data_IF_329454914811
#
_entry.id   IF_329454914811
#
_cell.length_a   1.000
_cell.length_b   1.000
_cell.length_c   1.000
_cell.angle_alpha   90.00
_cell.angle_beta   90.00
_cell.angle_gamma   90.00
#
_symmetry.space_group_name_H-M   'P 1'
#
loop_
_entity.id
_entity.type
_entity.pdbx_description
1 polymer ?
#
# COMPACT_ATOMS: atom_id res chain seq x y z
N UNK A 1 24.47 24.35 19.53
CA UNK A 1 23.39 24.81 18.78
C UNK A 1 21.91 23.59 18.92
N UNK A 2 21.20 23.96 18.95
CA UNK A 2 19.73 22.47 19.58
C UNK A 2 19.44 22.23 18.30
N UNK A 3 20.36 21.77 17.82
CA UNK A 3 19.17 20.88 16.69
C UNK A 3 17.98 20.01 16.98
N UNK A 4 17.58 19.80 18.11
CA UNK A 4 16.28 19.15 18.17
C UNK A 4 15.44 19.97 18.44
N UNK A 5 15.46 21.53 18.26
CA UNK A 5 13.85 22.71 18.12
C UNK A 5 13.90 22.71 16.69
N UNK A 6 15.44 22.45 15.95
CA UNK A 6 14.56 21.90 14.21
C UNK A 6 13.98 21.40 13.99
N UNK A 7 14.22 20.16 14.46
CA UNK A 7 13.54 18.61 14.41
C UNK A 7 12.50 18.69 14.35
N UNK A 8 11.93 19.58 15.20
CA UNK A 8 10.08 19.63 15.25
C UNK A 8 9.54 20.55 14.03
N UNK A 9 10.12 21.51 13.41
CA UNK A 9 9.95 22.10 12.64
C UNK A 9 9.68 21.28 11.35
N UNK A 10 10.88 19.96 10.88
CA UNK A 10 10.50 19.37 9.87
C UNK A 10 10.19 18.02 10.22
N UNK A 11 9.22 17.51 10.88
CA UNK A 11 8.42 15.87 12.08
C UNK A 11 9.35 15.72 12.12
N UNK A 12 10.75 15.24 12.93
CA UNK A 12 11.85 14.17 12.81
C UNK A 12 10.71 13.71 14.14
N UNK A 13 11.21 12.47 13.77
CA UNK A 13 10.46 11.26 14.70
C UNK A 13 11.41 11.32 16.13
N UNK A 14 12.80 11.30 15.79
CA UNK A 14 13.72 11.31 16.84
C UNK A 14 14.99 12.00 16.82
N UNK A 15 15.20 12.44 17.58
CA UNK A 15 16.97 13.02 17.45
C UNK A 15 18.31 12.18 18.27
N UNK A 16 18.75 11.65 17.32
CA UNK A 16 19.94 10.67 18.17
C UNK A 16 20.89 11.26 17.99
N UNK A 17 21.27 11.10 19.31
CA UNK A 17 23.09 11.41 19.62
C UNK A 17 24.09 9.90 19.03
N UNK A 18 25.10 10.30 18.71
CA UNK A 18 26.21 9.31 17.67
C UNK A 18 26.88 8.63 19.18
N UNK A 19 26.88 8.90 20.59
CA UNK A 19 27.91 8.42 21.81
C UNK A 19 27.02 7.27 22.18
N UNK A 20 25.41 7.20 21.96
CA UNK A 20 24.74 6.29 22.45
C UNK A 20 23.81 5.55 21.33
N UNK A 21 23.70 5.74 20.30
CA UNK A 21 23.26 5.54 19.01
C UNK A 21 22.82 3.90 18.60
N UNK A 22 23.93 3.00 19.34
CA UNK A 22 23.57 1.82 18.52
C UNK A 22 22.16 1.40 20.01
N UNK A 23 22.23 1.69 21.55
CA UNK A 23 21.09 1.86 22.80
C UNK A 23 19.96 2.36 21.83
N UNK A 24 20.29 3.92 21.52
CA UNK A 24 18.68 4.23 20.73
C UNK A 24 18.42 4.02 19.98
N UNK A 25 19.11 3.55 18.75
CA UNK A 25 18.08 3.57 17.63
C UNK A 25 17.23 1.93 17.63
N UNK A 26 17.97 1.08 18.46
CA UNK A 26 16.82 0.06 18.64
C UNK A 26 15.58 0.30 19.34
N UNK A 27 15.29 0.62 20.43
CA UNK A 27 14.30 1.44 20.86
C UNK A 27 13.39 2.28 19.91
N UNK A 28 14.17 3.94 19.27
CA UNK A 28 13.74 4.45 18.66
C UNK A 28 12.94 3.83 17.20
N UNK A 29 13.54 2.61 16.97
CA UNK A 29 12.97 1.84 15.55
C UNK A 29 11.56 1.09 16.23
N UNK A 30 11.87 0.29 17.57
CA UNK A 30 10.47 -0.29 18.01
C UNK A 30 9.37 0.10 18.18
N UNK A 31 9.44 1.63 18.54
CA UNK A 31 8.88 3.21 18.72
C UNK A 31 8.26 3.33 17.25
N UNK A 32 8.72 3.23 16.27
CA UNK A 32 8.13 3.61 15.04
C UNK A 32 7.55 2.84 14.13
N UNK A 33 7.83 1.12 14.46
CA UNK A 33 7.47 0.15 13.90
C UNK A 33 6.28 -0.12 14.69
N UNK A 34 5.88 0.24 16.36
CA UNK A 34 4.82 0.22 16.80
C UNK A 34 3.74 1.14 16.32
N UNK A 35 4.10 2.50 15.74
CA UNK A 35 3.66 3.53 15.70
C UNK A 35 2.81 3.38 14.24
N UNK A 36 3.84 3.03 13.50
CA UNK A 36 3.43 2.49 11.89
C UNK A 36 2.01 1.22 12.51
N UNK A 37 2.67 0.30 12.80
CA UNK A 37 1.49 -1.07 13.01
C UNK A 37 0.17 -0.34 13.91
N UNK A 38 0.10 0.67 14.79
CA UNK A 38 -1.08 1.35 15.12
C UNK A 38 -2.16 1.96 13.82
N UNK A 39 -1.16 2.98 13.21
CA UNK A 39 -1.84 3.41 12.40
C UNK A 39 -2.11 2.65 11.11
N UNK A 40 -1.81 1.55 10.69
CA UNK A 40 -2.54 0.83 10.20
C UNK A 40 -3.84 0.64 10.53
N UNK A 41 -4.33 0.88 8.57
CA UNK A 41 -5.80 0.85 8.65
C UNK A 41 -6.75 -0.32 8.12
N UNK A 42 -7.43 -0.45 9.36
CA UNK A 42 -8.38 -1.61 9.40
C UNK A 42 -9.71 -1.74 8.27
N UNK A 43 -10.10 -2.28 7.32
CA UNK A 43 -11.28 -2.05 6.82
C UNK A 43 -12.66 -3.08 7.24
N UNK A 44 -13.21 -2.52 7.44
CA UNK A 44 -14.56 -3.89 7.66
C UNK A 44 -15.51 -4.09 6.12
N UNK A 45 -15.87 -4.89 5.58
CA UNK A 45 -16.57 -5.06 4.57
C UNK A 45 -16.99 -6.54 4.50
N UNK A 46 -18.34 -6.40 3.89
CA UNK A 46 -19.50 -7.34 3.42
C UNK A 46 -18.80 -8.23 2.82
N UNK A 47 -18.29 -9.53 2.41
CA UNK A 47 -18.03 -10.28 1.56
C UNK A 47 -19.46 -11.34 1.27
N UNK A 48 -19.33 -12.09 0.00
CA UNK A 48 -19.83 -13.28 0.37
C UNK A 48 -19.51 -14.21 1.63
N UNK A 49 -18.73 -14.21 1.81
CA UNK A 49 -17.67 -15.18 3.25
C UNK A 49 -18.65 -14.70 4.26
N UNK A 50 -18.83 -13.75 4.39
CA UNK A 50 -19.70 -12.50 5.35
C UNK A 50 -18.75 -11.37 5.78
N UNK A 51 -18.98 -10.82 7.34
CA UNK A 51 -18.34 -9.37 7.45
C UNK A 51 -17.06 -10.07 8.00
N UNK A 52 -15.89 -9.09 7.11
CA UNK A 52 -14.61 -9.37 7.39
C UNK A 52 -14.00 -8.18 7.45
N UNK A 53 -13.02 -8.19 8.55
CA UNK A 53 -11.73 -7.11 9.05
C UNK A 53 -10.55 -7.46 7.77
N UNK A 54 -10.27 -6.32 7.18
CA UNK A 54 -9.08 -6.78 6.53
C UNK A 54 -7.73 -5.37 6.76
N UNK A 55 -6.43 -5.16 7.17
CA UNK A 55 -6.00 -4.17 6.93
C UNK A 55 -5.58 -4.09 5.65
N UNK A 56 -5.66 -2.94 5.50
CA UNK A 56 -5.82 -2.67 3.89
C UNK A 56 -4.31 -2.70 2.90
N UNK A 57 -3.05 -2.81 4.01
CA UNK A 57 -1.42 -3.38 4.16
C UNK A 57 -1.66 -4.97 3.55
N UNK A 58 -3.07 -6.10 3.61
CA UNK A 58 -2.55 -7.15 3.48
C UNK A 58 -3.53 -7.54 2.25
N UNK A 59 -4.06 -6.74 1.53
CA UNK A 59 -4.57 -7.00 0.33
C UNK A 59 -3.83 -6.46 -0.91
N UNK A 60 -3.48 -7.90 -1.61
CA UNK A 60 -2.58 -7.54 -2.59
C UNK A 60 -2.84 -7.04 -4.02
N UNK A 61 -4.11 -7.22 -4.17
CA UNK A 61 -4.86 -6.83 -5.60
C UNK A 61 -6.08 -7.05 -5.35
N UNK A 62 -6.97 -6.48 -6.19
CA UNK A 62 -8.73 -6.77 -6.56
C UNK A 62 -8.52 -6.94 -7.97
N UNK A 63 -9.27 -8.01 -8.20
CA UNK A 63 -9.73 -8.45 -9.85
C UNK A 63 -11.31 -8.36 -9.42
N UNK A 64 -11.30 -7.91 -11.09
CA UNK A 64 -13.23 -8.25 -11.23
C UNK A 64 -13.23 -9.48 -12.02
N UNK A 65 -13.82 -10.14 -11.83
CA UNK A 65 -13.83 -11.69 -12.53
C UNK A 65 -15.71 -11.77 -12.02
N UNK A 66 -16.20 -12.45 -12.87
CA UNK A 66 -17.67 -12.29 -13.40
C UNK A 66 -18.53 -11.65 -12.63
N UNK A 67 -18.74 -10.49 -12.40
CA UNK A 67 -19.58 -9.05 -12.19
C UNK A 67 -19.30 -8.92 -10.69
N UNK A 68 -18.27 -9.63 -10.16
CA UNK A 68 -17.83 -9.05 -8.62
C UNK A 68 -16.19 -9.11 -8.21
N UNK A 69 -16.03 -7.92 -7.87
CA UNK A 69 -15.05 -8.28 -7.26
C UNK A 69 -13.90 -9.30 -6.66
N UNK A 70 -13.16 -9.41 -6.22
CA UNK A 70 -12.14 -10.53 -5.96
C UNK A 70 -11.15 -10.11 -5.26
N UNK A 71 -11.32 -10.19 -3.74
CA UNK A 71 -9.92 -9.45 -3.17
C UNK A 71 -8.86 -10.54 -2.77
N UNK A 72 -7.71 -10.24 -3.29
CA UNK A 72 -6.49 -11.00 -3.15
C UNK A 72 -5.50 -10.27 -1.91
N UNK A 73 -6.00 -11.44 -1.24
CA UNK A 73 -4.96 -10.96 0.04
C UNK A 73 -3.68 -12.08 0.72
N UNK A 74 -3.44 -11.66 1.86
CA UNK A 74 -2.20 -12.90 2.66
C UNK A 74 -3.08 -13.74 3.05
N UNK A 75 -4.44 -13.77 3.25
CA UNK A 75 -5.33 -14.67 4.51
C UNK A 75 -6.33 -15.05 3.20
N UNK A 76 -6.22 -15.17 1.90
CA UNK A 76 -6.73 -15.97 1.31
C UNK A 76 -7.90 -14.73 0.33
N UNK A 77 -8.76 -15.21 -0.48
CA UNK A 77 -9.63 -14.78 -1.16
C UNK A 77 -10.78 -14.08 -0.66
N UNK A 78 -11.34 -13.09 -1.00
CA UNK A 78 -12.70 -12.70 -0.60
C UNK A 78 -13.44 -11.71 -1.58
N UNK A 79 -15.03 -12.08 -1.47
CA UNK A 79 -15.06 -12.07 -2.77
C UNK A 79 -16.94 -10.48 -2.19
N UNK A 80 -16.94 -9.59 -3.57
CA UNK A 80 -17.74 -8.74 -2.77
C UNK A 80 -18.62 -8.47 -4.20
N UNK A 81 -19.76 -7.70 -4.16
CA UNK A 81 -20.52 -7.17 -5.00
C UNK A 81 -20.61 -5.82 -5.09
N UNK A 82 -19.53 -5.20 -5.35
CA UNK A 82 -19.67 -3.76 -4.98
C UNK A 82 -18.76 -3.06 -6.85
N UNK A 83 -18.60 -2.52 -7.02
CA UNK A 83 -18.08 -1.63 -7.86
C UNK A 83 -16.55 -1.44 -8.17
N UNK A 84 -15.62 -1.93 -8.81
CA UNK A 84 -14.11 -1.46 -8.74
C UNK A 84 -13.99 -0.09 -8.44
N UNK A 85 -14.41 0.80 -9.34
CA UNK A 85 -14.42 2.12 -9.01
C UNK A 85 -14.76 2.77 -8.02
N UNK A 86 -15.90 2.24 -6.67
CA UNK A 86 -16.04 2.36 -5.38
C UNK A 86 -14.82 1.80 -4.62
N UNK A 87 -14.50 0.57 -4.60
CA UNK A 87 -13.42 -0.43 -4.03
C UNK A 87 -12.27 1.30 -4.11
N UNK A 88 -11.84 1.69 -5.00
CA UNK A 88 -10.51 2.41 -5.90
C UNK A 88 -11.20 3.26 -4.88
N UNK A 89 -12.44 4.36 -4.77
CA UNK A 89 -12.47 5.80 -3.78
C UNK A 89 -12.56 5.01 -2.67
N UNK A 90 -12.70 3.72 -2.13
CA UNK A 90 -12.59 3.46 -0.55
C UNK A 90 -11.43 3.06 -0.03
N UNK A 91 -10.19 2.92 -1.06
CA UNK A 91 -8.80 2.67 -0.73
C UNK A 91 -8.00 3.78 -1.34
N UNK A 92 -8.28 4.51 -1.74
CA UNK A 92 -7.85 5.64 -1.88
C UNK A 92 -7.02 6.31 -1.01
N UNK A 93 -5.61 6.95 -1.02
CA UNK A 93 -4.36 7.46 -0.15
C UNK A 93 -3.92 6.14 0.39
N UNK A 94 -4.41 4.94 0.34
CA UNK A 94 -4.24 3.60 0.97
C UNK A 94 -2.84 2.98 0.23
N UNK A 95 -1.92 3.53 -1.02
CA UNK A 95 -1.38 3.17 -1.76
C UNK A 95 -2.06 1.89 -2.62
N UNK A 96 -2.99 2.22 -3.46
CA UNK A 96 -3.69 1.56 -3.98
C UNK A 96 -3.48 2.33 -5.91
N UNK A 97 -3.40 1.50 -6.64
CA UNK A 97 -3.25 1.75 -8.29
C UNK A 97 -4.01 1.54 -8.91
N UNK A 98 -4.94 2.16 -9.51
CA UNK A 98 -5.96 1.46 -11.03
C UNK A 98 -4.62 0.97 -12.21
N UNK A 99 -4.23 -0.15 -12.34
CA UNK A 99 -3.38 -0.46 -13.20
C UNK A 99 -4.73 -1.05 -14.70
N UNK A 100 -5.59 -1.43 -14.68
CA UNK A 100 -6.28 -1.80 -14.86
C UNK A 100 -8.35 -1.97 -15.51
N UNK A 101 -8.44 -1.50 -16.45
CA UNK A 101 -10.14 -1.54 -16.16
C UNK A 101 -10.86 -3.14 -14.97
N UNK A 102 -9.76 -4.05 -15.10
CA UNK A 102 -10.55 -5.03 -14.47
C UNK A 102 -9.98 -5.05 -12.76
N UNK A 103 -7.99 -4.20 -12.27
CA UNK A 103 -7.46 -4.36 -11.75
C UNK A 103 -6.93 -3.20 -10.76
N UNK A 104 -7.09 -3.42 -9.20
CA UNK A 104 -6.81 -2.31 -8.73
C UNK A 104 -5.86 -3.20 -7.44
N UNK A 105 -4.47 -2.35 -7.58
CA UNK A 105 -3.15 -3.11 -7.07
C UNK A 105 -2.69 -1.88 -6.01
N UNK A 106 -2.49 -3.05 -4.87
CA UNK A 106 -1.56 -2.07 -4.39
C UNK A 106 0.03 -2.03 -4.36
N UNK A 107 -0.05 -1.01 -4.52
CA UNK A 107 1.60 -0.84 -4.89
C UNK A 107 2.96 -1.39 -3.89
N UNK A 108 2.59 -1.92 -2.22
CA UNK A 108 3.26 -2.36 -1.31
C UNK A 108 3.96 -3.55 -2.12
N UNK A 109 3.17 -4.50 -3.33
CA UNK A 109 3.48 -5.81 -3.79
C UNK A 109 4.12 -6.00 -5.16
N UNK A 110 4.07 -4.60 -5.70
CA UNK A 110 4.90 -4.59 -7.09
C UNK A 110 6.14 -4.52 -6.57
N UNK A 111 6.84 -5.56 -7.58
CA UNK A 111 8.30 -5.91 -8.17
C UNK A 111 8.86 -4.98 -8.86
N UNK A 112 7.83 -4.98 -10.23
CA UNK A 112 8.49 -4.03 -11.30
C UNK A 112 7.23 -3.43 -12.06
N UNK A 113 7.12 -2.78 -12.94
CA UNK A 113 6.69 -2.02 -13.91
C UNK A 113 7.39 -1.64 -15.09
N UNK A 114 7.39 -2.40 -16.27
CA UNK A 114 7.92 -2.42 -17.28
C UNK A 114 7.34 -3.03 -18.83
N UNK A 115 7.90 -2.60 -19.85
CA UNK A 115 7.00 -2.93 -21.19
C UNK A 115 5.72 -3.16 -21.16
N UNK A 116 4.69 -2.28 -20.59
CA UNK A 116 3.47 -2.31 -20.59
C UNK A 116 3.10 -3.93 -19.46
N UNK A 117 3.75 -3.89 -18.31
CA UNK A 117 3.38 -5.32 -18.23
C UNK A 117 4.04 -4.55 -16.44
N UNK A 118 3.15 -4.63 -15.34
CA UNK A 118 3.43 -4.64 -14.18
C UNK A 118 3.15 -5.94 -13.19
N UNK A 119 4.35 -6.53 -12.58
CA UNK A 119 5.13 -7.59 -12.03
C UNK A 119 4.38 -7.28 -10.38
N UNK A 120 3.50 -8.43 -9.72
CA UNK A 120 3.19 -8.62 -8.52
C UNK A 120 4.46 -9.70 -7.52
N UNK A 121 4.45 -9.35 -6.33
CA UNK A 121 5.66 -10.00 -5.74
C UNK A 121 5.20 -11.91 -5.73
N UNK A 122 3.99 -12.06 -5.88
CA UNK A 122 2.91 -13.43 -6.08
C UNK A 122 3.23 -14.09 -7.68
N UNK A 123 4.11 -13.17 -8.21
CA UNK A 123 4.77 -13.75 -9.74
C UNK A 123 3.73 -13.46 -11.05
N UNK A 124 2.35 -12.90 -10.11
CA UNK A 124 0.97 -12.13 -11.20
C UNK A 124 1.87 -10.85 -11.90
N UNK A 125 1.13 -11.39 -13.35
CA UNK A 125 1.61 -10.53 -14.41
C UNK A 125 0.33 -9.93 -15.25
N UNK A 126 0.26 -8.32 -14.82
CA UNK A 126 -0.95 -7.32 -15.11
C UNK A 126 -0.58 -6.34 -15.92
N UNK A 127 -1.06 -6.88 -17.37
CA UNK A 127 -0.72 -5.76 -18.56
C UNK A 127 -1.13 -4.33 -18.01
N UNK A 128 -0.37 -3.63 -18.29
CA UNK A 128 -1.03 -1.80 -18.19
C UNK A 128 -1.18 -1.43 -19.77
N UNK A 129 -2.51 -0.80 -19.88
CA UNK A 129 -2.74 -0.30 -21.29
C UNK A 129 -1.96 0.99 -21.61
N UNK A 130 -1.59 1.16 -22.63
CA UNK A 130 -0.52 1.77 -22.75
C UNK A 130 -0.99 3.63 -22.83
N UNK A 131 -2.35 3.71 -22.70
CA UNK A 131 -2.90 4.71 -21.86
C UNK A 131 -2.59 5.02 -20.43
N UNK A 132 -2.78 4.05 -19.83
CA UNK A 132 -2.90 4.42 -18.54
C UNK A 132 -1.17 4.12 -18.03
N UNK A 133 -0.34 3.89 -18.51
CA UNK A 133 1.03 3.47 -18.37
C UNK A 133 1.93 4.41 -17.56
N UNK A 134 1.78 5.48 -18.42
CA UNK A 134 2.34 7.10 -17.93
C UNK A 134 1.82 7.67 -16.44
N UNK A 135 0.53 7.38 -16.21
CA UNK A 135 0.02 7.40 -15.07
C UNK A 135 0.41 7.01 -14.17
N UNK A 136 0.43 5.24 -14.77
CA UNK A 136 0.61 4.02 -13.29
C UNK A 136 1.89 4.11 -12.96
N UNK A 137 2.94 4.68 -14.25
CA UNK A 137 4.49 4.50 -13.29
C UNK A 137 4.57 5.68 -12.50
N UNK A 138 4.02 7.18 -12.55
CA UNK A 138 4.11 8.04 -11.89
C UNK A 138 3.76 7.80 -10.63
N UNK A 139 2.33 7.28 -10.31
CA UNK A 139 2.07 6.98 -9.25
C UNK A 139 2.87 5.77 -8.01
N UNK A 140 3.52 4.61 -9.02
CA UNK A 140 4.35 4.14 -8.13
C UNK A 140 5.53 4.99 -7.75
N UNK A 141 6.15 5.32 -8.33
CA UNK A 141 7.61 6.42 -8.49
C UNK A 141 7.48 7.21 -7.40
N UNK A 142 6.05 8.09 -7.04
CA UNK A 142 5.45 8.71 -5.69
C UNK A 142 5.60 8.22 -4.78
N UNK A 143 4.82 6.85 -5.29
CA UNK A 143 4.42 5.57 -3.98
C UNK A 143 6.13 5.23 -3.31
N UNK A 144 6.96 5.62 -3.96
CA UNK A 144 8.32 4.61 -3.60
C UNK A 144 9.71 6.33 -3.04
N UNK A 145 9.01 7.20 -3.18
CA UNK A 145 9.70 8.29 -3.21
C UNK A 145 10.62 8.74 -3.94
N UNK A 146 10.63 7.75 -4.94
CA UNK A 146 11.81 8.14 -6.42
C UNK A 146 11.24 8.95 -6.50
N UNK A 147 11.88 10.11 -6.92
CA UNK A 147 11.32 11.69 -7.67
C UNK A 147 12.66 11.75 -9.44
#
# INVERSE_FOLDING_TARGET
MNYALDGYKVKASRFLLKDNLADTIEECMDDLIAEINKNRRILEFRFVEGTIKLYADDIIYIETELHKNVFYTEKGTFQIYKKLDELENELKDMGFVRAHLSFLVNMKYITKISSYVMTLTTGKKIPVPKARYAQVKREYMLYKGEE
#
